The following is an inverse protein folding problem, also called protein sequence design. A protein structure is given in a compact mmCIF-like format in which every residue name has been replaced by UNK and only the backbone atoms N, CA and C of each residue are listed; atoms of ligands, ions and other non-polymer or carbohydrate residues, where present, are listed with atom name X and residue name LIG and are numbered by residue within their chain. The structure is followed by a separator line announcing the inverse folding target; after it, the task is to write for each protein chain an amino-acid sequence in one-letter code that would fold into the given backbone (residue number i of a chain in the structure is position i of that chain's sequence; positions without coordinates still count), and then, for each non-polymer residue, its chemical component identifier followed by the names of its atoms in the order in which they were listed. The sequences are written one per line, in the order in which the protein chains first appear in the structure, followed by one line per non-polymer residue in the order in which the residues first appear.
data_IF_692699089187
#
_entry.id   IF_692699089187
#
_cell.length_a   1.000
_cell.length_b   1.000
_cell.length_c   1.000
_cell.angle_alpha   90.00
_cell.angle_beta   90.00
_cell.angle_gamma   90.00
#
_symmetry.space_group_name_H-M   'P 1'
#
loop_
_entity.id
_entity.type
_entity.pdbx_description
1 polymer ?
#
# COMPACT_ATOMS: atom_id res chain seq x y z
N UNK A 1 16.23 -19.81 7.47
CA UNK A 1 15.08 -19.53 6.64
C UNK A 1 15.36 -19.35 5.22
N UNK A 2 14.64 -20.10 4.53
CA UNK A 2 14.86 -19.67 2.67
C UNK A 2 13.49 -18.96 2.28
N UNK A 3 13.79 -18.39 1.88
CA UNK A 3 12.90 -16.82 1.48
C UNK A 3 13.55 -17.18 -0.01
N UNK A 4 12.65 -16.47 -1.33
CA UNK A 4 12.56 -16.24 -2.08
C UNK A 4 12.28 -15.18 -3.05
N UNK A 5 11.32 -14.09 -2.32
CA UNK A 5 11.75 -12.79 -2.73
C UNK A 5 12.12 -11.71 -2.33
N UNK A 6 12.86 -12.34 -0.81
CA UNK A 6 13.35 -11.55 0.15
C UNK A 6 14.74 -12.11 0.08
N UNK A 7 15.95 -11.20 0.43
CA UNK A 7 17.48 -11.54 1.55
C UNK A 7 16.74 -10.85 2.90
N UNK A 8 17.45 -11.52 3.91
CA UNK A 8 17.61 -11.40 5.22
C UNK A 8 19.21 -10.99 5.54
N UNK A 9 19.67 -10.19 5.87
CA UNK A 9 21.34 -10.17 6.00
C UNK A 9 21.43 -9.39 7.44
N UNK A 10 22.15 -9.77 8.74
CA UNK A 10 22.33 -9.48 9.72
C UNK A 10 23.65 -9.31 10.19
N UNK A 11 24.07 -7.80 10.19
CA UNK A 11 25.20 -7.21 10.64
C UNK A 11 25.71 -7.58 11.80
N UNK A 12 26.77 -7.26 11.84
CA UNK A 12 27.79 -7.17 12.97
C UNK A 12 27.01 -6.67 14.69
N UNK A 13 26.38 -5.47 14.24
CA UNK A 13 25.53 -4.81 15.06
C UNK A 13 24.18 -5.21 15.28
N UNK A 14 24.17 -6.34 15.04
CA UNK A 14 22.80 -6.95 14.73
C UNK A 14 21.41 -6.35 14.01
N UNK A 15 21.69 -5.74 12.90
CA UNK A 15 20.57 -5.14 12.04
C UNK A 15 20.48 -5.80 10.98
N UNK A 16 19.55 -6.04 11.12
CA UNK A 16 18.74 -7.17 9.83
C UNK A 16 18.38 -6.03 8.70
N UNK A 17 18.95 -6.30 7.28
CA UNK A 17 18.47 -5.70 6.27
C UNK A 17 17.18 -6.69 5.50
N UNK A 18 16.02 -6.43 5.03
CA UNK A 18 15.25 -7.25 4.54
C UNK A 18 15.08 -6.35 2.60
N UNK A 19 16.12 -7.14 1.68
CA UNK A 19 16.21 -6.77 0.54
C UNK A 19 15.06 -7.31 -0.20
N UNK A 20 13.86 -6.65 -0.28
CA UNK A 20 13.12 -7.29 -1.43
C UNK A 20 12.94 -6.95 -3.20
N UNK A 21 13.31 -8.32 -3.51
CA UNK A 21 13.56 -8.65 -4.61
C UNK A 21 13.54 -9.87 -4.83
N UNK A 22 11.14 -9.84 -6.22
CA UNK A 22 11.35 -10.74 -6.50
C UNK A 22 11.94 -11.05 -7.75
N UNK A 23 12.46 -12.33 -8.23
CA UNK A 23 13.17 -12.82 -9.26
C UNK A 23 12.01 -12.76 -10.10
N UNK A 24 12.82 -12.48 -11.70
CA UNK A 24 12.60 -12.09 -13.03
C UNK A 24 11.19 -11.04 -12.72
N UNK A 25 11.25 -10.30 -12.10
CA UNK A 25 10.32 -9.27 -12.75
C UNK A 25 10.67 -8.14 -12.23
N UNK A 26 10.86 -7.03 -12.98
CA UNK A 26 11.30 -5.40 -13.25
C UNK A 26 10.89 -4.63 -12.00
N UNK A 27 10.23 -4.96 -11.25
CA UNK A 27 9.34 -4.30 -10.36
C UNK A 27 8.82 -5.53 -9.33
N UNK A 28 8.85 -5.51 -7.89
CA UNK A 28 8.46 -6.00 -6.80
C UNK A 28 7.14 -5.50 -6.59
N UNK A 29 6.47 -6.66 -6.20
CA UNK A 29 4.73 -6.73 -5.83
C UNK A 29 4.92 -7.58 -4.78
N UNK A 30 3.75 -7.13 -4.15
CA UNK A 30 3.45 -8.58 -3.09
C UNK A 30 2.22 -9.65 -3.54
N UNK A 31 2.92 -10.78 -3.84
CA UNK A 31 2.70 -11.91 -4.52
C UNK A 31 1.70 -12.90 -3.33
N UNK A 32 1.66 -13.65 -3.14
CA UNK A 32 1.33 -14.85 -1.78
C UNK A 32 2.85 -15.10 -1.26
N UNK A 33 3.75 -15.25 -2.63
CA UNK A 33 5.22 -15.99 -1.82
C UNK A 33 5.46 -14.76 -0.96
N UNK A 34 5.54 -13.51 -1.67
CA UNK A 34 6.46 -12.71 -0.90
C UNK A 34 5.55 -11.82 0.63
N UNK A 35 4.49 -12.36 0.42
CA UNK A 35 3.36 -11.89 1.79
C UNK A 35 3.95 -13.14 3.20
N UNK A 36 4.22 -14.28 2.45
CA UNK A 36 5.02 -15.71 3.18
C UNK A 36 6.30 -15.29 3.44
N UNK A 37 7.01 -14.94 3.05
CA UNK A 37 8.46 -14.37 3.43
C UNK A 37 8.83 -13.39 4.04
N UNK A 38 7.49 -12.35 4.03
CA UNK A 38 7.37 -11.06 4.89
C UNK A 38 7.00 -11.55 6.30
N UNK A 39 6.75 -12.53 6.38
CA UNK A 39 5.86 -13.21 7.49
C UNK A 39 6.69 -14.07 7.77
N UNK A 40 7.75 -14.79 7.77
CA UNK A 40 8.38 -15.29 8.21
C UNK A 40 9.75 -14.11 8.95
N UNK A 41 9.82 -13.09 8.41
CA UNK A 41 11.33 -12.10 8.39
C UNK A 41 10.40 -11.26 9.54
N UNK A 42 8.86 -11.73 9.88
CA UNK A 42 8.14 -10.59 11.03
C UNK A 42 8.68 -11.11 12.18
N UNK A 43 8.38 -12.48 11.50
CA UNK A 43 8.38 -13.58 13.04
C UNK A 43 10.04 -14.01 13.56
N UNK A 44 10.54 -14.23 12.77
CA UNK A 44 12.74 -13.78 12.74
C UNK A 44 12.31 -12.95 13.55
N UNK A 45 12.35 -11.45 12.77
CA UNK A 45 12.70 -10.30 13.64
C UNK A 45 12.08 -10.24 15.69
N UNK A 46 10.91 -10.94 15.24
CA UNK A 46 10.43 -11.07 16.37
C UNK A 46 11.08 -11.98 17.69
N UNK A 47 11.36 -12.86 16.94
CA UNK A 47 12.03 -13.93 18.22
C UNK A 47 13.41 -13.76 18.23
N UNK A 48 14.01 -13.88 17.48
CA UNK A 48 15.21 -13.68 17.26
C UNK A 48 16.29 -12.76 17.87
N UNK A 49 16.88 -12.97 19.32
CA UNK A 49 17.31 -11.94 20.19
C UNK A 49 18.70 -11.55 19.87
N UNK A 50 19.01 -12.17 18.55
CA UNK A 50 20.89 -11.25 17.76
C UNK A 50 19.36 -10.31 16.89
N UNK A 51 18.41 -10.51 16.52
CA UNK A 51 18.44 -9.08 16.19
C UNK A 51 18.02 -7.88 17.16
N UNK A 52 18.43 -6.64 16.55
CA UNK A 52 18.29 -5.51 17.46
C UNK A 52 17.41 -4.59 16.79
N UNK A 53 16.81 -5.04 15.40
CA UNK A 53 16.12 -3.84 14.79
C UNK A 53 16.27 -4.19 12.88
N UNK A 54 15.25 -3.77 12.57
CA UNK A 54 14.82 -4.03 10.71
C UNK A 54 15.20 -3.07 10.30
N UNK A 55 15.78 -3.06 9.34
CA UNK A 55 15.72 -2.52 7.73
C UNK A 55 15.08 -3.04 6.50
N UNK A 56 13.65 -2.16 5.79
CA UNK A 56 13.47 -2.74 4.97
C UNK A 56 13.77 -2.31 3.57
N UNK A 57 14.17 -2.57 2.32
CA UNK A 57 14.55 -1.96 1.57
C UNK A 57 14.50 -2.77 0.39
N UNK A 58 14.44 -2.63 -1.57
CA UNK A 58 14.03 -3.18 -2.67
C UNK A 58 15.41 -3.11 -2.90
N UNK A 59 15.77 -4.46 -3.64
CA UNK A 59 16.91 -4.62 -4.63
C UNK A 59 16.88 -4.12 -6.06
N UNK A 60 15.30 -3.73 -6.63
CA UNK A 60 15.10 -2.75 -7.58
C UNK A 60 14.93 -1.62 -8.00
N UNK A 61 16.11 -1.45 -8.66
CA UNK A 61 16.46 0.23 -9.35
C UNK A 61 15.40 0.87 -9.94
N UNK A 62 14.00 0.09 -10.19
CA UNK A 62 13.18 0.55 -10.70
C UNK A 62 11.73 1.48 -9.36
N UNK A 63 12.10 0.69 -8.51
CA UNK A 63 11.15 1.49 -7.37
C UNK A 63 11.52 0.64 -5.52
N UNK A 64 10.55 0.81 -4.93
CA UNK A 64 10.70 -0.16 -3.72
C UNK A 64 9.47 -1.75 -4.44
N UNK A 65 7.89 -0.84 -4.75
CA UNK A 65 6.52 -1.82 -4.40
C UNK A 65 5.99 -1.21 -4.92
N UNK A 66 5.06 -1.89 -6.25
CA UNK A 66 3.97 -1.44 -6.45
C UNK A 66 2.69 -1.34 -6.44
N UNK A 67 2.67 -2.52 -4.88
CA UNK A 67 1.37 -2.78 -4.01
C UNK A 67 1.06 -4.34 -4.53
N UNK A 68 -0.04 -4.50 -4.57
CA UNK A 68 -0.58 -6.34 -4.63
C UNK A 68 -0.39 -6.60 -5.82
N UNK A 69 -0.45 -7.73 -6.51
CA UNK A 69 -0.19 -8.40 -7.41
C UNK A 69 -1.72 -8.53 -8.12
N UNK A 70 -2.50 -7.66 -8.72
CA UNK A 70 -3.82 -8.28 -9.09
C UNK A 70 -4.29 -8.71 -10.03
N UNK A 71 -3.59 -9.51 -10.59
CA UNK A 71 -3.38 -10.80 -11.12
C UNK A 71 -3.52 -12.30 -10.03
N UNK A 72 -2.90 -11.97 -8.97
CA UNK A 72 -3.60 -12.94 -8.42
C UNK A 72 -4.80 -13.09 -7.23
N UNK A 73 -5.30 -11.55 -7.20
CA UNK A 73 -6.34 -11.02 -6.23
C UNK A 73 -7.65 -11.61 -7.39
N UNK A 74 -7.68 -11.11 -8.87
CA UNK A 74 -9.01 -11.46 -9.63
C UNK A 74 -8.66 -12.77 -9.89
N UNK A 75 -8.24 -12.89 -10.02
CA UNK A 75 -8.08 -14.88 -10.06
C UNK A 75 -8.30 -15.78 -9.91
N UNK A 76 -8.39 -15.42 -8.14
CA UNK A 76 -8.32 -16.53 -7.23
C UNK A 76 -9.98 -16.95 -6.81
N UNK A 77 -10.78 -16.37 -7.93
CA UNK A 77 -12.45 -16.28 -7.68
C UNK A 77 -12.64 -17.70 -7.88
N UNK A 78 -11.96 -18.55 -8.33
CA UNK A 78 -12.60 -19.74 -8.95
C UNK A 78 -12.19 -21.38 -9.10
N UNK A 79 -11.70 -21.41 -7.68
CA UNK A 79 -10.72 -22.53 -7.20
C UNK A 79 -11.54 -23.31 -6.45
N UNK A 80 -12.71 -22.44 -5.45
CA UNK A 80 -13.76 -23.12 -5.09
C UNK A 80 -15.00 -23.92 -6.00
N UNK A 81 -15.28 -24.93 -5.93
CA UNK A 81 -16.72 -25.71 -6.76
C UNK A 81 -18.09 -25.23 -5.94
N UNK A 82 -18.72 -25.10 -6.42
CA UNK A 82 -20.39 -24.89 -6.12
C UNK A 82 -20.82 -25.00 -5.41
N UNK A 83 -20.48 -25.89 -4.16
CA UNK A 83 -20.88 -26.23 -3.55
C UNK A 83 -20.29 -25.95 -1.80
N UNK A 84 -19.70 -24.78 -1.68
CA UNK A 84 -18.87 -24.05 -0.74
C UNK A 84 -19.83 -23.25 0.27
N UNK A 85 -20.30 -23.47 1.55
CA UNK A 85 -20.39 -22.82 2.31
C UNK A 85 -20.14 -21.17 2.04
N UNK A 86 -21.50 -20.12 1.63
CA UNK A 86 -20.84 -18.65 1.55
C UNK A 86 -20.50 -18.21 2.35
N UNK A 87 -20.93 -18.79 3.76
CA UNK A 87 -20.50 -18.15 5.29
C UNK A 87 -18.71 -18.15 5.61
N UNK A 88 -18.36 -19.99 4.42
CA UNK A 88 -16.99 -20.13 5.09
C UNK A 88 -16.22 -19.60 3.79
N UNK A 89 -16.92 -19.18 2.80
CA UNK A 89 -16.07 -18.63 1.88
C UNK A 89 -15.88 -17.11 1.97
N UNK A 90 -17.12 -16.23 2.96
CA UNK A 90 -17.01 -15.10 3.80
C UNK A 90 -15.55 -15.07 4.60
N UNK A 91 -15.32 -16.08 5.16
CA UNK A 91 -14.89 -16.20 6.93
C UNK A 91 -13.41 -16.32 5.97
N UNK A 92 -13.08 -17.42 4.80
CA UNK A 92 -11.69 -17.44 4.13
C UNK A 92 -11.35 -16.23 3.84
N UNK A 93 -12.16 -15.46 2.79
CA UNK A 93 -11.62 -14.04 2.39
C UNK A 93 -11.00 -13.16 3.67
N UNK A 94 -11.93 -13.15 4.72
CA UNK A 94 -11.51 -12.29 6.02
C UNK A 94 -10.31 -12.33 6.28
N UNK A 95 -10.14 -13.81 6.49
CA UNK A 95 -8.15 -14.34 7.06
C UNK A 95 -7.64 -14.44 6.12
N UNK A 96 -7.97 -14.53 5.10
CA UNK A 96 -6.45 -14.24 4.12
C UNK A 96 -6.10 -12.62 4.02
N UNK A 97 -7.52 -11.69 3.47
CA UNK A 97 -7.16 -10.20 4.01
C UNK A 97 -6.39 -9.58 5.10
N UNK A 98 -6.94 -10.23 6.39
CA UNK A 98 -6.54 -9.98 7.82
C UNK A 98 -5.14 -10.39 8.45
N UNK A 99 -5.00 -11.48 7.31
CA UNK A 99 -3.08 -11.80 7.31
C UNK A 99 -1.85 -10.96 6.95
N UNK A 100 -2.02 -9.84 5.90
CA UNK A 100 -1.09 -9.25 5.91
C UNK A 100 -0.90 -7.97 6.73
N UNK A 101 -2.57 -7.63 7.35
CA UNK A 101 -2.72 -6.95 8.28
C UNK A 101 -1.77 -7.19 9.86
N UNK A 102 -2.14 -8.61 10.22
CA UNK A 102 -1.52 -8.91 11.34
C UNK A 102 0.06 -9.47 11.24
N UNK A 103 0.60 -9.43 10.31
CA UNK A 103 1.82 -9.10 9.46
C UNK A 103 2.45 -8.00 9.92
N UNK A 104 2.03 -7.07 9.01
CA UNK A 104 2.39 -5.90 9.69
C UNK A 104 2.24 -5.18 10.97
N UNK A 105 1.44 -5.91 11.52
CA UNK A 105 1.12 -5.23 13.16
C UNK A 105 2.08 -6.16 13.88
N UNK A 106 2.48 -7.32 13.38
CA UNK A 106 3.48 -7.91 14.37
C UNK A 106 4.64 -7.36 13.99
N UNK A 107 5.05 -6.89 12.81
CA UNK A 107 6.36 -6.02 12.85
C UNK A 107 6.45 -4.23 13.29
N UNK A 108 5.10 -3.90 13.54
CA UNK A 108 5.01 -2.95 14.51
C UNK A 108 4.84 -2.62 15.63
N UNK A 109 4.72 -3.84 16.30
CA UNK A 109 4.73 -4.41 17.60
C UNK A 109 5.98 -5.40 17.87
N UNK A 110 6.93 -5.41 17.42
CA UNK A 110 8.40 -6.68 18.05
C UNK A 110 8.78 -5.99 18.81
N UNK A 111 8.75 -4.55 19.47
CA UNK A 111 9.73 -4.17 20.54
C UNK A 111 11.07 -3.98 19.80
N UNK A 112 11.32 -3.82 19.03
CA UNK A 112 12.01 -3.71 17.50
C UNK A 112 11.96 -2.53 16.85
N UNK A 113 13.52 -1.67 16.89
CA UNK A 113 12.98 -0.69 15.60
C UNK A 113 12.80 -1.29 14.20
N UNK A 114 11.82 -0.91 13.29
CA UNK A 114 12.07 -1.32 12.39
C UNK A 114 11.84 0.22 11.47
N UNK A 115 12.81 0.20 10.00
CA UNK A 115 12.69 1.32 9.00
C UNK A 115 12.45 1.36 7.87
N UNK A 116 12.01 1.75 6.91
CA UNK A 116 11.95 1.37 5.69
C UNK A 116 13.00 2.54 5.04
N UNK A 117 13.47 1.80 4.12
CA UNK A 117 14.61 2.46 2.71
C UNK A 117 13.28 2.81 1.68
N UNK A 118 12.98 3.80 1.23
CA UNK A 118 12.30 3.43 0.20
C UNK A 118 13.15 4.65 -0.95
N UNK A 119 13.73 3.64 -2.39
CA UNK A 119 14.23 3.81 -3.06
C UNK A 119 13.97 4.18 -4.51
N UNK A 120 12.35 4.42 -4.09
CA UNK A 120 11.55 4.80 -5.55
C UNK A 120 10.13 4.54 -5.21
N UNK A 121 9.27 4.77 -6.25
CA UNK A 121 7.47 4.20 -6.07
C UNK A 121 7.72 3.14 -5.62
N UNK A 122 6.32 3.14 -4.39
CA UNK A 122 5.84 2.73 -3.63
C UNK A 122 4.27 3.13 -3.52
N UNK A 123 3.66 2.10 -3.84
CA UNK A 123 2.40 2.24 -3.87
C UNK A 123 1.56 1.28 -3.46
N UNK A 124 0.07 1.57 -2.93
CA UNK A 124 -0.68 0.27 -2.30
C UNK A 124 -0.14 -0.30 -1.21
N UNK A 125 0.05 -1.76 -1.07
CA UNK A 125 0.46 -2.30 -0.63
C UNK A 125 2.19 -2.23 -0.03
N UNK A 126 2.72 -1.80 -1.30
CA UNK A 126 3.98 -1.07 -0.91
C UNK A 126 3.93 -0.29 -0.08
N UNK A 127 3.22 0.91 -0.16
CA UNK A 127 3.25 2.16 0.84
C UNK A 127 2.80 1.31 2.53
N UNK A 128 1.55 0.37 2.21
CA UNK A 128 1.18 -0.21 3.45
C UNK A 128 2.68 -0.80 4.52
N UNK A 129 3.26 -1.68 3.70
CA UNK A 129 4.47 -2.18 4.63
C UNK A 129 5.30 -0.77 5.00
N UNK A 130 5.79 0.31 4.39
CA UNK A 130 6.34 1.15 4.89
C UNK A 130 5.97 2.04 5.99
N UNK A 131 4.46 2.00 6.03
CA UNK A 131 3.25 3.21 6.72
C UNK A 131 3.63 2.06 8.00
N UNK A 132 3.82 0.97 8.43
CA UNK A 132 3.87 -0.07 9.53
C UNK A 132 5.56 0.18 10.14
N UNK A 133 6.27 0.52 9.33
CA UNK A 133 7.66 1.12 10.07
C UNK A 133 7.32 2.24 10.94
N UNK A 134 8.27 1.91 11.64
CA UNK A 134 8.42 2.82 13.09
C UNK A 134 9.08 4.77 12.53
N UNK A 135 10.08 4.15 10.87
CA UNK A 135 10.78 5.56 10.32
C UNK A 135 10.52 5.20 8.73
N UNK A 136 10.97 6.36 8.45
CA UNK A 136 10.69 6.34 6.63
C UNK A 136 11.36 7.14 6.51
N UNK A 137 12.31 6.80 5.21
CA UNK A 137 13.77 7.21 4.67
C UNK A 137 13.10 7.39 3.39
N UNK A 138 13.33 8.30 2.37
CA UNK A 138 13.38 8.22 0.95
C UNK A 138 14.05 9.27 0.16
N UNK A 139 14.31 8.19 -1.07
CA UNK A 139 15.30 8.94 -1.80
C UNK A 139 14.58 10.53 -2.40
N UNK A 140 15.47 11.36 -2.59
CA UNK A 140 15.48 12.63 -3.05
C UNK A 140 16.15 12.67 -4.73
N UNK A 141 17.02 11.68 -5.14
CA UNK A 141 17.27 11.75 -6.29
C UNK A 141 16.88 10.72 -7.66
N UNK A 142 16.01 9.56 -7.14
CA UNK A 142 15.11 9.41 -7.97
C UNK A 142 13.95 9.89 -8.75
N UNK A 143 13.44 10.44 -9.58
CA UNK A 143 12.72 11.42 -10.25
C UNK A 143 11.69 10.13 -10.64
N UNK A 144 11.62 9.32 -9.89
CA UNK A 144 9.90 8.31 -10.39
C UNK A 144 9.46 7.80 -8.80
N UNK A 145 9.79 8.49 -7.81
CA UNK A 145 9.31 8.16 -6.91
C UNK A 145 8.08 9.04 -6.51
N UNK A 146 7.23 7.79 -6.28
CA UNK A 146 5.85 8.10 -5.96
C UNK A 146 5.82 6.86 -4.46
N UNK A 147 4.42 8.10 -3.77
CA UNK A 147 3.86 7.08 -2.57
C UNK A 147 2.40 7.55 -2.83
N UNK A 148 1.88 6.07 -2.87
CA UNK A 148 0.59 6.68 -2.61
C UNK A 148 -0.44 5.48 -2.22
N UNK A 149 -2.02 5.48 -2.19
CA UNK A 149 -2.53 4.42 -2.10
C UNK A 149 -3.71 4.40 -3.26
N UNK A 150 -3.76 3.87 -4.36
CA UNK A 150 -4.47 4.04 -5.85
C UNK A 150 -5.46 3.06 -5.97
N UNK A 151 -6.01 2.44 -5.19
CA UNK A 151 -6.69 1.27 -5.38
C UNK A 151 -8.16 1.85 -5.46
N UNK A 152 -8.27 2.58 -5.13
CA UNK A 152 -9.78 3.37 -5.42
C UNK A 152 -10.11 3.31 -7.04
N UNK A 153 -8.81 3.92 -7.56
CA UNK A 153 -8.84 4.16 -9.23
C UNK A 153 -9.14 2.31 -9.57
N UNK A 154 -8.69 1.37 -9.23
CA UNK A 154 -9.46 0.22 -9.87
C UNK A 154 -10.38 -0.55 -9.21
N UNK A 155 -11.65 0.43 -8.23
CA UNK A 155 -12.21 0.01 -7.24
C UNK A 155 -12.40 -0.91 -6.34
N UNK A 156 -10.82 -0.89 -5.72
CA UNK A 156 -10.29 -1.83 -4.65
C UNK A 156 -10.44 -0.52 -3.56
N UNK A 157 -9.94 -0.99 -2.31
CA UNK A 157 -9.42 -0.06 -1.12
C UNK A 157 -8.14 -0.42 -0.31
N UNK A 158 -7.34 0.01 0.08
CA UNK A 158 -5.88 0.09 0.69
C UNK A 158 -6.46 -1.27 1.70
N UNK A 159 -5.89 -2.05 1.80
CA UNK A 159 -6.27 -3.53 2.85
C UNK A 159 -5.10 -4.11 3.49
N UNK A 160 -3.94 -3.43 3.75
CA UNK A 160 -2.97 -3.73 4.58
C UNK A 160 -2.73 -2.91 5.52
N UNK A 161 -3.80 -1.85 6.13
CA UNK A 161 -3.77 -0.91 7.16
C UNK A 161 -3.58 0.32 6.87
N UNK A 162 -3.69 0.92 5.62
CA UNK A 162 -3.32 1.82 4.61
C UNK A 162 -4.69 2.96 5.22
N UNK A 163 -6.10 2.44 5.44
CA UNK A 163 -7.04 3.41 5.27
C UNK A 163 -7.10 3.51 7.23
N UNK A 164 -5.83 2.80 7.57
CA UNK A 164 -5.57 2.84 9.22
C UNK A 164 -4.67 4.31 9.81
N UNK A 165 -3.90 3.44 8.65
CA UNK A 165 -2.26 4.23 9.09
C UNK A 165 -2.45 5.56 8.71
N UNK A 166 -2.54 5.86 7.58
CA UNK A 166 -2.16 7.04 6.99
C UNK A 166 -3.11 8.40 7.59
N UNK A 167 -4.18 7.79 7.86
CA UNK A 167 -5.31 9.08 8.34
C UNK A 167 -4.54 9.32 9.93
N UNK A 168 -3.84 7.93 10.47
CA UNK A 168 -3.79 8.74 12.10
C UNK A 168 -2.29 9.26 11.59
N UNK A 169 -1.61 9.38 10.54
CA UNK A 169 -0.51 10.36 10.69
C UNK A 169 -0.19 11.46 10.24
N UNK A 170 -1.36 11.86 9.18
CA UNK A 170 -1.90 13.20 8.79
C UNK A 170 -2.94 14.00 9.06
N UNK A 171 -3.99 12.85 9.53
CA UNK A 171 -5.34 13.24 9.80
C UNK A 171 -6.11 13.07 8.65
N UNK A 172 -7.63 12.90 9.16
CA UNK A 172 -8.66 12.26 8.00
C UNK A 172 -8.67 12.92 6.75
N UNK A 173 -8.97 14.40 7.23
CA UNK A 173 -8.61 15.35 5.74
C UNK A 173 -7.82 15.48 4.76
N UNK A 174 -6.60 15.26 5.26
CA UNK A 174 -5.15 15.49 4.64
C UNK A 174 -4.82 13.95 3.67
N UNK A 175 -5.74 12.80 4.48
CA UNK A 175 -5.00 12.02 3.99
C UNK A 175 -6.13 11.63 2.44
N UNK A 176 -7.66 12.31 2.86
CA UNK A 176 -8.80 11.68 1.82
C UNK A 176 -8.51 12.35 0.04
N UNK A 177 -7.68 12.97 -0.10
CA UNK A 177 -7.07 12.81 -1.75
C UNK A 177 -6.33 11.59 -2.05
N UNK A 178 -5.52 11.37 -1.05
CA UNK A 178 -4.30 9.85 -1.48
C UNK A 178 -5.53 8.57 -1.29
N UNK A 179 -6.52 8.42 -0.59
CA UNK A 179 -7.37 7.10 -0.32
C UNK A 179 -8.54 7.42 -1.13
N UNK A 180 -9.57 8.49 -1.24
CA UNK A 180 -10.23 8.38 -2.23
C UNK A 180 -10.41 8.37 -3.82
N UNK A 181 -9.30 9.55 -3.83
CA UNK A 181 -9.22 9.55 -5.29
C UNK A 181 -7.40 8.70 -5.84
N UNK A 182 -6.71 8.01 -4.68
CA UNK A 182 -5.91 7.51 -5.47
C UNK A 182 -4.57 8.46 -5.33
N UNK A 183 -4.56 9.45 -5.11
CA UNK A 183 -3.52 10.22 -5.64
C UNK A 183 -2.06 9.96 -5.24
N UNK A 184 -1.16 10.57 -5.69
CA UNK A 184 0.27 9.98 -5.12
C UNK A 184 0.80 10.92 -4.72
N UNK A 185 1.87 11.25 -3.56
CA UNK A 185 2.97 12.19 -3.01
C UNK A 185 4.33 12.01 -3.69
N UNK A 186 4.70 13.08 -4.31
CA UNK A 186 6.61 13.27 -4.47
C UNK A 186 7.08 13.12 -3.32
N UNK A 187 8.58 12.81 -3.12
CA UNK A 187 9.33 13.14 -1.87
C UNK A 187 8.85 14.22 -1.17
N UNK A 188 8.77 14.57 -1.31
CA UNK A 188 8.86 16.46 -0.74
C UNK A 188 7.71 16.43 -0.19
N UNK A 189 6.21 16.40 -0.78
CA UNK A 189 5.06 16.58 -0.15
C UNK A 189 4.93 15.22 0.75
N UNK A 190 5.61 13.87 0.64
CA UNK A 190 5.35 12.91 1.61
C UNK A 190 6.39 13.64 2.77
N UNK A 191 7.76 14.34 2.67
CA UNK A 191 7.77 14.67 3.95
C UNK A 191 7.25 15.54 4.45
N UNK A 192 6.54 17.04 3.78
CA UNK A 192 5.77 17.62 4.32
C UNK A 192 4.82 17.89 4.74
N UNK A 193 4.42 16.16 4.73
CA UNK A 193 2.96 16.04 5.48
C UNK A 193 3.35 15.00 6.53
N UNK A 194 4.62 14.52 6.93
CA UNK A 194 4.82 13.48 7.57
C UNK A 194 4.79 11.91 7.17
N UNK A 195 4.71 11.93 6.18
CA UNK A 195 4.35 10.03 5.50
C UNK A 195 6.17 9.61 5.73
N UNK A 196 6.63 10.62 5.32
CA UNK A 196 8.26 10.38 5.30
C UNK A 196 8.89 11.20 6.62
N UNK A 197 9.88 10.60 6.93
CA UNK A 197 10.51 11.45 7.85
C UNK A 197 11.95 11.97 7.59
N UNK A 198 12.56 11.17 6.82
CA UNK A 198 13.79 11.80 6.20
C UNK A 198 14.13 11.85 4.80
N UNK A 199 14.57 12.82 3.72
CA UNK A 199 14.98 12.57 2.32
C UNK A 199 16.36 12.38 2.45
N UNK A 200 16.95 12.05 1.92
CA UNK A 200 18.07 11.23 1.15
C UNK A 200 18.69 10.86 -0.27
N UNK A 201 19.96 10.61 -0.55
CA UNK A 201 20.23 10.15 -2.03
C UNK A 201 20.22 8.97 -1.87
N UNK A 202 19.57 8.38 -2.77
CA UNK A 202 18.93 6.96 -2.80
C UNK A 202 21.00 5.94 -2.38
N UNK A 203 21.76 5.72 -2.53
CA UNK A 203 23.17 5.69 -2.04
C UNK A 203 23.17 5.34 -0.82
N UNK A 204 22.51 6.42 -0.09
CA UNK A 204 22.65 6.52 1.32
C UNK A 204 21.45 6.19 2.23
N UNK A 205 20.36 5.92 1.87
CA UNK A 205 19.31 5.29 2.73
C UNK A 205 20.02 4.26 3.54
N UNK A 206 20.14 3.07 3.36
CA UNK A 206 20.19 2.43 4.39
C UNK A 206 21.21 2.44 5.24
N UNK A 207 21.94 3.35 5.02
CA UNK A 207 22.88 3.26 5.97
C UNK A 207 22.34 4.15 7.19
N UNK A 208 21.94 5.76 6.32
CA UNK A 208 20.80 5.90 7.60
C UNK A 208 20.20 5.55 8.13
N UNK A 209 19.31 4.67 7.33
CA UNK A 209 18.12 3.54 8.03
C UNK A 209 18.68 3.21 9.57
N UNK A 210 19.56 2.40 8.66
CA UNK A 210 20.84 1.89 10.25
C UNK A 210 21.09 2.54 11.33
N UNK A 211 21.33 4.07 11.12
CA UNK A 211 21.60 4.57 11.80
C UNK A 211 20.68 5.25 12.68
N UNK A 212 19.63 5.04 12.42
CA UNK A 212 18.35 5.74 12.90
C UNK A 212 17.71 4.59 13.92
N UNK A 213 17.78 3.38 13.17
CA UNK A 213 17.69 2.14 14.10
C UNK A 213 18.21 1.68 15.54
N UNK A 214 19.61 2.20 15.30
CA UNK A 214 20.16 2.09 16.67
C UNK A 214 20.48 3.04 17.40
N UNK A 215 20.18 4.05 16.81
CA UNK A 215 19.86 5.72 17.93
C UNK A 215 18.43 5.42 18.29
N UNK A 216 17.37 4.36 17.95
CA UNK A 216 16.00 4.50 18.31
C UNK A 216 15.49 3.22 19.22
N UNK A 217 15.85 2.33 19.96
CA UNK A 217 15.99 1.09 20.60
C UNK A 217 14.64 0.46 20.77
N UNK A 218 14.09 1.66 21.26
CA UNK A 218 12.61 1.06 21.77
C UNK A 218 11.62 2.04 20.91
N UNK A 219 11.61 2.64 19.53
CA UNK A 219 10.53 3.14 19.33
C UNK A 219 9.24 2.42 19.04
N UNK A 220 8.61 3.33 18.75
CA UNK A 220 6.68 2.67 18.63
C UNK A 220 6.43 3.58 17.61
N UNK A 221 4.98 2.83 17.57
CA UNK A 221 4.15 3.13 16.51
C UNK A 221 3.79 4.62 17.26
N UNK A 222 3.43 5.85 16.69
CA UNK A 222 2.48 6.86 17.43
C UNK A 222 1.46 6.45 18.21
N UNK A 223 0.55 5.84 17.37
CA UNK A 223 -0.80 5.40 17.80
C UNK A 223 -0.99 4.15 19.05
N UNK A 224 0.33 3.85 19.21
CA UNK A 224 0.87 2.56 20.63
C UNK A 224 0.83 3.63 21.40
N UNK A 225 1.12 5.06 21.37
CA UNK A 225 1.17 5.89 22.72
C UNK A 225 0.16 6.08 23.23
N UNK A 226 -0.53 6.00 24.65
CA UNK A 226 -2.10 6.42 24.71
C UNK A 226 -1.90 8.32 25.07
N UNK A 227 -1.01 8.93 24.54
CA UNK A 227 -0.82 9.98 24.94
C UNK A 227 -1.34 10.43 23.42
N UNK A 228 -1.53 9.55 22.37
CA UNK A 228 -1.33 10.00 20.93
C UNK A 228 -2.49 10.59 20.54
N UNK A 229 -2.27 12.08 20.10
CA UNK A 229 -3.81 12.46 19.19
C UNK A 229 -3.63 12.34 17.99
N UNK A 230 -4.48 11.96 17.56
CA UNK A 230 -4.49 11.49 15.96
C UNK A 230 -4.97 13.23 15.26
N UNK A 231 -3.99 13.85 14.22
CA UNK A 231 -4.04 15.58 13.68
C UNK A 231 -5.48 15.35 13.09
N UNK A 232 -5.96 16.38 13.58
CA UNK A 232 -7.51 16.65 13.23
C UNK A 232 -8.12 16.56 13.91
N UNK A 233 -8.13 15.34 14.86
CA UNK A 233 -9.07 14.82 15.89
C UNK A 233 -9.69 13.29 15.41
N UNK A 234 -10.32 12.58 15.83
CA UNK A 234 -10.92 11.73 16.14
C UNK A 234 -12.70 11.76 15.51
N UNK A 235 -13.26 10.85 14.81
CA UNK A 235 -14.52 11.26 13.80
C UNK A 235 -15.96 12.23 15.47
N UNK A 236 -15.25 11.44 16.50
CA UNK A 236 -16.46 12.61 17.43
C UNK A 236 -15.73 13.57 17.96
N UNK A 237 -14.86 14.08 17.66
CA UNK A 237 -14.15 15.51 17.87
C UNK A 237 -14.68 16.63 16.94
N UNK A 238 -15.25 17.75 16.96
CA UNK A 238 -16.04 18.65 16.43
C UNK A 238 -15.44 19.47 15.33
N UNK A 239 -13.63 18.86 15.05
CA UNK A 239 -13.52 19.11 13.34
C UNK A 239 -12.92 17.56 12.69
N UNK A 240 -13.68 16.47 13.39
CA UNK A 240 -13.49 15.33 12.98
C UNK A 240 -14.93 15.01 12.22
N UNK A 241 -15.79 15.54 13.18
CA UNK A 241 -17.20 15.21 12.92
C UNK A 241 -17.41 16.13 11.37
N UNK A 242 -16.83 16.69 11.47
CA UNK A 242 -17.15 17.93 9.91
C UNK A 242 -16.64 17.17 8.89
N UNK A 243 -15.24 16.68 8.79
CA UNK A 243 -14.67 15.54 7.34
C UNK A 243 -15.51 14.89 7.39
N UNK A 244 -16.00 14.35 7.90
CA UNK A 244 -16.95 13.42 7.29
C UNK A 244 -18.70 13.56 7.43
N UNK A 245 -18.82 14.53 7.87
CA UNK A 245 -20.40 14.78 7.29
C UNK A 245 -19.95 15.71 5.84
N UNK A 246 -19.19 16.75 5.77
CA UNK A 246 -18.69 17.17 4.79
C UNK A 246 -18.24 16.25 3.30
N UNK A 247 -17.14 15.54 4.14
CA UNK A 247 -16.59 14.48 3.00
C UNK A 247 -17.63 12.88 2.58
N UNK A 248 -18.76 12.80 3.17
CA UNK A 248 -19.79 12.06 3.02
C UNK A 248 -20.60 12.62 1.40
N UNK A 249 -21.34 13.83 2.38
CA UNK A 249 -21.44 14.45 1.15
C UNK A 249 -21.05 14.71 -0.42
N UNK A 250 -19.88 15.12 -0.19
CA UNK A 250 -19.11 15.45 -1.70
C UNK A 250 -19.01 14.04 -2.44
N UNK A 251 -18.69 13.12 -1.60
CA UNK A 251 -18.48 11.60 -2.63
C UNK A 251 -19.50 11.43 -2.96
N UNK A 252 -20.92 11.65 -2.21
CA UNK A 252 -22.37 10.92 -2.79
C UNK A 252 -22.45 12.39 -4.04
N UNK A 253 -21.56 13.44 -3.94
CA UNK A 253 -22.07 14.33 -5.66
C UNK A 253 -21.23 14.05 -6.15
N UNK A 254 -19.96 13.26 -6.21
CA UNK A 254 -18.98 12.91 -7.11
C UNK A 254 -18.84 11.72 -7.87
N UNK A 255 -19.53 10.95 -6.96
CA UNK A 255 -20.01 9.47 -7.63
C UNK A 255 -20.99 8.72 -7.99
N UNK A 256 -22.10 10.12 -7.43
CA UNK A 256 -23.43 9.39 -7.97
C UNK A 256 -23.55 7.80 -7.39
N UNK A 257 -22.91 7.55 -5.90
CA UNK A 257 -23.12 6.09 -5.62
C UNK A 257 -22.93 4.85 -6.15
N UNK A 258 -22.20 5.17 -7.57
CA UNK A 258 -21.51 4.16 -8.01
C UNK A 258 -20.36 3.30 -8.52
N UNK A 259 -19.90 4.00 -6.81
CA UNK A 259 -18.00 3.37 -7.03
C UNK A 259 -18.44 2.96 -5.53
N UNK A 260 -18.51 1.92 -5.45
CA UNK A 260 -18.52 1.44 -3.58
C UNK A 260 -16.82 1.17 -2.92
N UNK A 261 -16.57 1.31 -3.60
CA UNK A 261 -15.05 1.33 -2.87
C UNK A 261 -14.46 2.23 -2.10
N UNK A 262 -14.77 3.73 -2.49
CA UNK A 262 -14.51 5.14 -1.77
C UNK A 262 -15.81 5.14 -1.09
N UNK A 263 -16.84 4.68 -0.82
CA UNK A 263 -17.98 4.49 0.04
C UNK A 263 -17.16 3.68 1.50
N UNK A 264 -16.84 2.62 1.32
CA UNK A 264 -16.23 0.95 2.21
C UNK A 264 -14.96 2.20 2.42
N UNK A 265 -14.45 2.71 1.83
CA UNK A 265 -12.81 3.71 2.48
C UNK A 265 -13.22 4.84 3.33
N UNK A 266 -13.50 5.19 3.13
CA UNK A 266 -14.75 6.47 4.19
C UNK A 266 -15.40 6.17 5.59
N UNK A 267 -16.14 4.83 5.17
CA UNK A 267 -16.44 4.35 6.33
C UNK A 267 -15.37 3.41 7.17
N UNK A 268 -14.60 2.69 6.80
CA UNK A 268 -13.45 1.99 7.30
C UNK A 268 -12.44 3.26 8.09
N UNK A 269 -12.26 4.55 7.42
CA UNK A 269 -11.64 5.59 8.19
C UNK A 269 -12.48 6.05 9.23
N UNK A 270 -13.69 6.18 8.84
CA UNK A 270 -14.27 6.51 10.01
C UNK A 270 -14.57 5.82 11.16
N UNK A 271 -15.02 4.31 10.96
CA UNK A 271 -15.08 3.61 12.06
C UNK A 271 -13.60 3.21 12.83
N UNK A 272 -12.75 3.05 11.89
CA UNK A 272 -11.13 2.79 12.26
C UNK A 272 -10.59 3.52 13.12
N UNK A 273 -10.80 5.10 13.13
CA UNK A 273 -10.85 5.96 13.69
C UNK A 273 -10.77 6.47 15.44
N UNK A 274 -12.27 5.40 15.39
CA UNK A 274 -12.90 5.52 16.36
C UNK A 274 -12.77 4.32 17.86
N UNK A 275 -11.75 3.27 17.45
CA UNK A 275 -11.17 2.31 17.95
C UNK A 275 -9.71 2.41 18.35
N UNK A 276 -9.33 1.48 18.67
CA UNK A 276 -7.62 1.11 18.57
C UNK A 276 -7.07 0.23 17.86
N UNK A 277 -5.82 0.31 17.53
CA UNK A 277 -5.38 0.21 16.30
C UNK A 277 -5.70 -1.39 15.98
N UNK A 278 -5.34 -2.35 16.63
CA UNK A 278 -6.02 -3.78 16.33
C UNK A 278 -7.73 -4.07 15.68
N UNK A 279 -8.37 -3.10 16.32
CA UNK A 279 -9.69 -3.17 15.88
C UNK A 279 -9.93 -2.99 14.77
N UNK A 280 -9.10 -1.41 14.62
CA UNK A 280 -9.45 -0.76 13.53
C UNK A 280 -8.80 -1.38 11.93
N UNK A 281 -7.91 -2.40 12.08
CA UNK A 281 -7.53 -2.57 11.16
C UNK A 281 -8.44 -4.43 10.50
N UNK A 282 -9.40 -4.70 11.90
CA UNK A 282 -10.39 -5.97 11.21
C UNK A 282 -11.35 -5.02 10.78
N UNK A 283 -11.49 -3.82 11.09
CA UNK A 283 -12.58 -2.87 10.33
C UNK A 283 -12.52 -2.76 8.80
N UNK A 284 -11.28 -2.90 8.73
CA UNK A 284 -10.86 -2.13 6.93
C UNK A 284 -10.67 -3.69 6.74
N UNK A 285 -10.13 -4.82 6.79
CA UNK A 285 -10.39 -5.85 6.45
C UNK A 285 -11.83 -6.24 6.06
N UNK A 286 -12.82 -6.47 6.97
CA UNK A 286 -14.25 -6.67 6.62
C UNK A 286 -14.64 -6.00 5.61
N UNK A 287 -14.77 -4.21 5.37
CA UNK A 287 -14.55 -3.03 4.43
C UNK A 287 -14.01 -3.69 3.10
N UNK A 288 -12.86 -4.17 3.11
CA UNK A 288 -12.09 -4.67 2.16
C UNK A 288 -12.37 -5.66 1.10
N UNK A 289 -13.04 -7.38 2.19
CA UNK A 289 -13.97 -8.21 1.65
C UNK A 289 -15.08 -7.88 0.98
N UNK A 290 -15.61 -6.91 1.62
CA UNK A 290 -16.68 -6.21 0.93
C UNK A 290 -17.26 -5.94 -0.09
N UNK A 291 -15.62 -4.99 0.09
CA UNK A 291 -15.44 -4.12 -1.78
C UNK A 291 -14.99 -5.17 -2.80
N UNK A 292 -14.08 -6.12 -2.60
CA UNK A 292 -13.61 -7.37 -3.04
C UNK A 292 -14.74 -7.93 -3.68
N UNK A 293 -15.90 -8.12 -3.60
CA UNK A 293 -16.97 -9.11 -3.60
C UNK A 293 -17.88 -8.27 -4.60
N UNK A 294 -17.49 -6.50 -4.69
CA UNK A 294 -18.53 -6.40 -5.21
C UNK A 294 -18.61 -6.52 -7.19
N UNK A 295 -19.25 -6.40 -7.56
CA UNK A 295 -19.40 -6.34 -9.33
C UNK A 295 -18.51 -5.06 -10.13
N UNK A 296 -18.49 -3.92 -9.25
CA UNK A 296 -17.64 -3.13 -9.98
C UNK A 296 -16.13 -3.26 -9.95
N UNK A 297 -15.70 -3.58 -8.19
CA UNK A 297 -14.35 -4.00 -8.30
C UNK A 297 -14.13 -4.78 -8.86
N UNK A 298 -14.73 -6.05 -9.62
CA UNK A 298 -14.12 -7.04 -10.73
C UNK A 298 -14.25 -6.32 -11.91
N UNK A 299 -15.45 -5.28 -12.08
CA UNK A 299 -15.37 -4.87 -13.77
C UNK A 299 -14.22 -4.09 -13.58
N UNK A 300 -14.11 -3.02 -13.30
CA UNK A 300 -12.54 -2.31 -13.09
C UNK A 300 -11.28 -3.13 -13.12
N UNK A 301 -11.49 -3.68 -11.88
CA UNK A 301 -10.15 -4.51 -11.86
C UNK A 301 -9.61 -5.38 -13.86
N UNK A 302 -10.79 -5.80 -13.86
CA UNK A 302 -10.62 -6.39 -15.48
C UNK A 302 -10.15 -5.48 -16.44
N UNK A 303 -10.97 -4.33 -16.51
CA UNK A 303 -11.19 -3.33 -17.60
C UNK A 303 -10.12 -2.30 -17.58
N UNK A 304 -9.53 -1.51 -16.56
CA UNK A 304 -8.88 -0.73 -16.24
C UNK A 304 -7.23 -1.14 -16.01
N UNK A 305 -7.12 -2.67 -15.21
CA UNK A 305 -6.03 -2.74 -15.59
C UNK A 305 -5.82 -4.41 -15.87
N UNK A 306 -6.20 -5.72 -15.78
CA UNK A 306 -5.78 -6.24 -16.98
C UNK A 306 -6.16 -6.32 -18.29
N UNK A 307 -7.17 -5.62 -18.75
CA UNK A 307 -7.15 -5.58 -20.47
C UNK A 307 -6.45 -4.41 -20.53
N UNK A 308 -6.36 -3.13 -19.89
CA UNK A 308 -5.19 -2.15 -20.14
C UNK A 308 -3.74 -2.55 -20.40
N UNK A 309 -3.21 -3.79 -19.30
CA UNK A 309 -1.89 -4.33 -19.10
C UNK A 309 -1.89 -5.33 -20.62
N UNK A 310 -2.97 -6.57 -20.79
CA UNK A 310 -2.57 -7.24 -22.50
C UNK A 310 -2.85 -6.41 -23.18
N UNK A 311 -3.71 -5.41 -23.75
CA UNK A 311 -3.24 -4.45 -24.71
C UNK A 311 -2.16 -3.65 -24.70
N UNK A 312 -1.64 -3.06 -24.04
CA UNK A 312 -0.19 -2.63 -23.87
C UNK A 312 1.01 -3.32 -24.44
N UNK A 313 0.76 -5.17 -24.22
CA UNK A 313 1.22 -6.46 -24.40
C UNK A 313 0.91 -6.30 -25.85
N UNK A 314 0.64 -5.99 -26.49
CA UNK A 314 -0.24 -5.94 -27.62
C UNK A 314 -0.74 -7.20 -27.90
N UNK A 315 -1.18 -8.22 -27.25
CA UNK A 315 -2.26 -9.51 -26.79
C UNK A 315 -3.18 -9.09 -28.17
N UNK A 316 -3.87 -8.20 -28.39
CA UNK A 316 -4.93 -8.03 -29.65
C UNK A 316 -4.27 -7.59 -30.96
N UNK A 317 -3.06 -7.52 -30.85
CA UNK A 317 -1.89 -7.67 -32.15
C UNK A 317 -2.22 -9.22 -33.02
N UNK A 318 -2.70 -8.88 -34.65
CA UNK A 318 -3.12 -9.79 -35.39
C UNK A 318 -0.91 -10.66 -35.28
N UNK A 319 -1.34 -12.07 -35.06
CA UNK A 319 -0.21 -12.92 -35.96
C UNK A 319 0.34 -12.18 -36.94
N UNK A 320 2.07 -12.85 -37.41
CA UNK A 320 2.56 -12.11 -38.71
C UNK A 320 2.94 -10.87 -39.23
N UNK A 321 2.32 -9.80 -38.23
CA UNK A 321 2.78 -8.74 -38.66
C UNK A 321 3.92 -8.24 -37.97
N UNK A 322 4.48 -7.09 -38.55
CA UNK A 322 6.04 -6.64 -38.36
C UNK A 322 5.19 -5.46 -36.80
N UNK A 323 6.27 -5.06 -36.05
CA UNK A 323 5.99 -3.76 -35.04
C UNK A 323 6.33 -2.73 -35.94
N UNK A 324 5.57 -1.76 -35.98
CA UNK A 324 5.88 -0.64 -37.00
C UNK A 324 6.56 0.55 -35.33
N UNK A 325 7.35 1.04 -35.76
CA UNK A 325 8.04 1.98 -35.14
C UNK A 325 8.25 3.87 -35.73
N UNK A 326 6.53 4.21 -34.99
CA UNK A 326 5.95 5.26 -35.54
C UNK A 326 7.28 6.29 -35.03
N UNK A 327 7.79 7.27 -35.60
CA UNK A 327 9.05 8.02 -35.61
C UNK A 327 8.48 9.21 -35.30
N UNK A 328 7.47 9.80 -36.13
CA UNK A 328 6.39 11.13 -35.92
C UNK A 328 4.85 10.66 -36.01
N UNK A 329 4.01 11.39 -35.53
CA UNK A 329 2.48 11.61 -35.28
C UNK A 329 2.47 12.95 -35.10
N UNK A 330 0.97 13.29 -36.69
CA UNK A 330 0.79 14.58 -36.56
C UNK A 330 -0.88 14.46 -36.45
N UNK A 331 -1.09 15.53 -34.85
CA UNK A 331 -2.56 16.12 -35.14
C UNK A 331 -3.41 17.12 -35.77
N UNK A 332 -4.16 16.57 -36.71
CA UNK A 332 -4.83 17.52 -37.65
C UNK A 332 -6.08 18.12 -37.16
N UNK A 333 -6.06 18.97 -36.25
CA UNK A 333 -7.33 19.68 -35.35
C UNK A 333 -6.74 19.53 -34.10
N UNK A 334 -6.55 21.02 -33.44
CA UNK A 334 -6.77 21.32 -31.93
C UNK A 334 -8.05 21.91 -31.29
N UNK A 335 -8.99 20.93 -32.14
CA UNK A 335 -10.54 20.71 -31.70
C UNK A 335 -10.81 19.76 -30.06
N UNK A 336 -11.82 19.68 -29.70
CA UNK A 336 -11.90 18.95 -28.45
C UNK A 336 -11.06 17.81 -28.75
N UNK A 337 -11.12 17.07 -28.99
CA UNK A 337 -10.90 15.54 -29.53
C UNK A 337 -9.01 15.96 -29.58
N UNK A 338 -8.71 16.46 -30.73
CA UNK A 338 -7.63 16.60 -31.15
C UNK A 338 -6.19 17.38 -30.16
N UNK A 339 -6.74 18.04 -29.15
CA UNK A 339 -5.93 18.68 -27.77
C UNK A 339 -6.41 17.80 -26.90
N UNK A 340 -6.53 16.53 -26.78
CA UNK A 340 -7.19 15.33 -26.28
C UNK A 340 -5.99 14.33 -25.89
N UNK A 341 -5.22 14.59 -27.45
CA UNK A 341 -4.23 13.36 -27.90
C UNK A 341 -3.14 13.50 -28.01
#
# INVERSE_FOLDING_TARGET
MKLETFSLDIDADGIAVATFDVPGRSMNTLTARAIQDLSAIADEVGSNAMIKGLVITSGKTSGFCAGADLGELGGGSGSGGDKADPEAQLKAAFDRSFQMNKILRNLETCKKPVAAAINGLALGGGLEVTLACHYRIASNDNPKLQLGLPEAKVGLMPGGGGTQRLPRLIGAQAAAPFLLQGESMSAEQAKSLGVVHELAPTAQLVGRAKEWVKANPNAKAPWDDAKYKIPGGNPNSQGGSTVFTFGSAMLAKQTWGNYPAQKHILSAVYEGLSVPMDAALRIESRYFVKTLMTPEAKGMIRSLFLSMQDLSKGASRPAGYPTYEIKKAIDVGAGLMGAGI
#
